data_IF_122084903320
#
_entry.id   IF_122084903320
#
_cell.length_a   1.000
_cell.length_b   1.000
_cell.length_c   1.000
_cell.angle_alpha   90.00
_cell.angle_beta   90.00
_cell.angle_gamma   90.00
#
_symmetry.space_group_name_H-M   'P 1'
#
loop_
_entity.id
_entity.type
_entity.pdbx_description
1 polymer ?
2 non-polymer ?
3 non-polymer ?
4 water ?
#
# COMPACT_ATOMS: atom_id res chain seq x y z
N UNK A 14 -11.44 24.22 18.33
CA UNK A 14 -10.08 24.65 18.07
C UNK A 14 -9.98 26.20 18.12
N UNK A 15 -9.16 26.74 19.00
CA UNK A 15 -9.25 28.16 19.35
C UNK A 15 -8.69 29.05 18.24
N UNK A 16 -9.13 30.31 18.26
CA UNK A 16 -8.69 31.21 17.19
C UNK A 16 -7.23 31.59 17.36
N UNK A 17 -6.75 31.65 18.61
CA UNK A 17 -5.33 31.90 18.84
C UNK A 17 -4.48 30.78 18.27
N UNK A 18 -4.98 29.54 18.33
CA UNK A 18 -4.21 28.41 17.81
C UNK A 18 -4.14 28.47 16.28
N UNK A 19 -5.26 28.79 15.62
CA UNK A 19 -5.25 28.90 14.17
C UNK A 19 -4.28 29.98 13.73
N UNK A 20 -4.28 31.13 14.41
CA UNK A 20 -3.34 32.18 14.08
C UNK A 20 -1.89 31.74 14.27
N UNK A 21 -1.64 30.92 15.30
CA UNK A 21 -0.29 30.39 15.48
C UNK A 21 0.11 29.48 14.32
N UNK A 22 -0.83 28.65 13.85
CA UNK A 22 -0.54 27.83 12.67
C UNK A 22 -0.26 28.69 11.45
N UNK A 23 -1.10 29.70 11.23
CA UNK A 23 -0.88 30.58 10.09
C UNK A 23 0.46 31.29 10.18
N UNK A 24 0.94 31.57 11.41
CA UNK A 24 2.23 32.21 11.58
C UNK A 24 3.39 31.34 11.11
N UNK A 25 3.21 30.01 11.12
CA UNK A 25 4.26 29.11 10.67
C UNK A 25 4.26 28.94 9.15
N UNK A 26 3.11 28.60 8.57
CA UNK A 26 3.07 28.17 7.17
C UNK A 26 2.54 29.24 6.23
N UNK A 27 1.90 30.28 6.75
CA UNK A 27 1.30 31.31 5.91
C UNK A 27 -0.19 31.14 5.80
N UNK A 28 -0.92 32.26 5.77
CA UNK A 28 -2.38 32.20 5.75
C UNK A 28 -2.96 31.30 4.66
N UNK A 29 -2.48 31.29 3.41
CA UNK A 29 -3.09 30.43 2.39
C UNK A 29 -2.93 28.94 2.67
N UNK A 30 -2.05 28.55 3.58
CA UNK A 30 -1.73 27.15 3.80
C UNK A 30 -2.34 26.59 5.08
N UNK A 31 -3.33 27.29 5.64
CA UNK A 31 -4.14 26.81 6.76
C UNK A 31 -5.61 26.92 6.36
N UNK A 32 -6.38 25.85 6.55
CA UNK A 32 -7.81 25.97 6.29
C UNK A 32 -8.63 25.32 7.39
N UNK A 33 -9.65 26.03 7.86
CA UNK A 33 -10.66 25.48 8.75
C UNK A 33 -12.02 25.35 8.08
N UNK A 34 -12.08 25.48 6.75
CA UNK A 34 -13.34 25.40 6.02
C UNK A 34 -13.86 23.97 5.99
N UNK A 35 -15.18 23.83 6.20
CA UNK A 35 -15.77 22.49 6.35
C UNK A 35 -15.50 21.61 5.14
N UNK A 36 -15.62 22.16 3.93
CA UNK A 36 -15.44 21.34 2.73
C UNK A 36 -14.01 20.85 2.61
N UNK A 37 -13.04 21.71 2.93
CA UNK A 37 -11.64 21.32 2.83
C UNK A 37 -11.31 20.27 3.88
N UNK A 38 -11.85 20.45 5.09
CA UNK A 38 -11.64 19.44 6.12
C UNK A 38 -12.28 18.11 5.74
N UNK A 39 -13.47 18.14 5.16
CA UNK A 39 -14.14 16.88 4.80
C UNK A 39 -13.34 16.11 3.75
N UNK A 40 -12.74 16.82 2.79
CA UNK A 40 -11.91 16.19 1.77
C UNK A 40 -10.68 15.51 2.35
N UNK A 41 -10.28 15.91 3.56
CA UNK A 41 -9.12 15.34 4.23
C UNK A 41 -9.50 14.45 5.39
N UNK A 42 -10.77 14.08 5.50
CA UNK A 42 -11.24 13.25 6.59
C UNK A 42 -11.46 11.80 6.23
N UNK A 43 -11.10 11.40 5.02
CA UNK A 43 -11.35 10.05 4.57
C UNK A 43 -10.29 9.68 3.55
N UNK A 44 -10.20 8.38 3.30
CA UNK A 44 -9.31 7.92 2.25
C UNK A 44 -10.15 7.17 1.23
N UNK A 45 -9.61 6.14 0.60
CA UNK A 45 -10.35 5.45 -0.44
C UNK A 45 -11.18 4.29 0.10
N UNK A 46 -11.21 4.08 1.40
CA UNK A 46 -11.98 2.99 1.98
C UNK A 46 -13.35 3.47 2.44
N UNK A 47 -14.18 2.52 2.87
CA UNK A 47 -15.51 2.79 3.41
C UNK A 47 -15.52 3.41 4.80
N UNK A 48 -14.37 3.53 5.48
CA UNK A 48 -14.37 4.10 6.83
C UNK A 48 -14.96 5.49 6.79
N UNK A 49 -15.86 5.78 7.73
CA UNK A 49 -16.67 6.98 7.59
C UNK A 49 -15.79 8.21 7.78
N UNK A 50 -16.12 9.25 7.02
CA UNK A 50 -15.33 10.46 7.04
C UNK A 50 -15.40 11.12 8.41
N UNK A 51 -14.23 11.40 8.98
CA UNK A 51 -14.11 12.11 10.24
C UNK A 51 -13.17 13.28 10.01
N UNK A 52 -13.73 14.47 9.79
CA UNK A 52 -12.93 15.59 9.33
C UNK A 52 -12.03 16.12 10.44
N UNK A 53 -10.79 16.45 10.11
CA UNK A 53 -9.94 17.16 11.06
C UNK A 53 -10.52 18.53 11.34
N UNK A 54 -10.02 19.15 12.41
CA UNK A 54 -10.44 20.51 12.75
C UNK A 54 -9.77 21.57 11.87
N UNK A 55 -8.61 21.25 11.30
CA UNK A 55 -7.96 22.15 10.35
C UNK A 55 -7.08 21.31 9.44
N UNK A 56 -6.77 21.87 8.27
CA UNK A 56 -5.79 21.29 7.37
C UNK A 56 -4.66 22.29 7.19
N UNK A 57 -3.41 21.82 7.22
CA UNK A 57 -2.25 22.67 7.10
C UNK A 57 -1.32 22.09 6.05
N UNK A 58 -0.75 22.94 5.19
CA UNK A 58 0.19 22.54 4.17
C UNK A 58 1.56 23.15 4.45
N UNK A 59 2.43 22.48 5.20
CA UNK A 59 3.77 23.04 5.40
C UNK A 59 4.57 23.04 4.11
N UNK A 60 5.40 24.07 3.97
CA UNK A 60 6.16 24.28 2.75
C UNK A 60 7.60 23.79 2.82
N UNK A 61 8.10 23.43 4.01
CA UNK A 61 9.45 22.90 4.14
C UNK A 61 9.54 22.18 5.48
N UNK A 62 10.67 21.52 5.71
CA UNK A 62 10.77 20.66 6.89
C UNK A 62 10.78 21.48 8.17
N UNK A 63 11.37 22.68 8.13
CA UNK A 63 11.30 23.56 9.31
C UNK A 63 9.86 23.85 9.70
N UNK A 64 8.98 24.08 8.72
CA UNK A 64 7.57 24.31 9.02
C UNK A 64 6.88 23.05 9.55
N UNK A 65 7.22 21.87 9.02
CA UNK A 65 6.65 20.64 9.57
C UNK A 65 7.02 20.53 11.04
N UNK A 66 8.28 20.79 11.36
CA UNK A 66 8.74 20.70 12.75
C UNK A 66 7.99 21.68 13.64
N UNK A 67 7.79 22.92 13.17
CA UNK A 67 7.14 23.92 13.99
C UNK A 67 5.64 23.67 14.13
N UNK A 68 4.97 23.18 13.09
CA UNK A 68 3.56 22.80 13.24
C UNK A 68 3.44 21.64 14.23
N UNK A 69 4.31 20.64 14.11
CA UNK A 69 4.21 19.50 15.02
C UNK A 69 4.41 19.93 16.46
N UNK A 70 5.42 20.78 16.71
CA UNK A 70 5.70 21.21 18.07
C UNK A 70 4.54 22.03 18.63
N UNK A 71 3.92 22.86 17.79
CA UNK A 71 2.77 23.65 18.23
C UNK A 71 1.60 22.76 18.62
N UNK A 72 1.27 21.78 17.77
CA UNK A 72 0.17 20.86 18.06
C UNK A 72 0.48 20.02 19.29
N UNK A 73 1.67 19.42 19.29
CA UNK A 73 2.03 18.50 20.36
C UNK A 73 1.93 19.19 21.73
N UNK A 74 2.54 20.37 21.85
CA UNK A 74 2.57 21.06 23.14
C UNK A 74 1.20 21.59 23.56
N UNK A 75 0.29 21.81 22.62
CA UNK A 75 -1.05 22.25 22.94
C UNK A 75 -2.04 21.10 23.07
N UNK A 76 -1.59 19.85 22.96
CA UNK A 76 -2.49 18.73 23.11
C UNK A 76 -3.44 18.54 21.95
N UNK A 77 -3.01 18.88 20.74
CA UNK A 77 -3.84 18.80 19.54
C UNK A 77 -3.34 17.63 18.69
N UNK A 78 -4.20 16.68 18.33
CA UNK A 78 -3.75 15.55 17.52
C UNK A 78 -3.25 15.99 16.16
N UNK A 79 -2.33 15.18 15.61
CA UNK A 79 -1.71 15.41 14.32
C UNK A 79 -2.02 14.23 13.41
N UNK A 80 -2.47 14.50 12.20
CA UNK A 80 -2.75 13.41 11.27
C UNK A 80 -1.93 13.64 10.00
N UNK A 81 -0.87 12.88 9.73
CA UNK A 81 -0.13 13.09 8.48
C UNK A 81 -1.00 12.67 7.31
N UNK A 82 -0.91 13.42 6.22
CA UNK A 82 -1.77 13.18 5.07
C UNK A 82 -0.89 13.22 3.83
N UNK A 83 -0.88 12.13 3.07
CA UNK A 83 -0.13 12.09 1.83
C UNK A 83 -1.04 12.35 0.66
N UNK A 84 -1.36 11.32 -0.10
CA UNK A 84 -2.28 11.49 -1.21
C UNK A 84 -3.67 10.94 -0.90
N UNK A 85 -3.89 10.43 0.31
CA UNK A 85 -5.21 10.01 0.74
C UNK A 85 -5.74 8.79 0.01
N UNK A 86 -4.86 7.92 -0.50
CA UNK A 86 -5.24 6.71 -1.22
C UNK A 86 -5.22 5.47 -0.33
N UNK A 87 -4.93 5.61 0.95
CA UNK A 87 -4.97 4.48 1.86
C UNK A 87 -6.35 3.83 1.90
N UNK A 88 -6.36 2.59 2.38
CA UNK A 88 -7.64 1.87 2.44
C UNK A 88 -8.01 1.36 3.82
N UNK A 89 -7.35 1.86 4.89
CA UNK A 89 -7.74 1.44 6.23
C UNK A 89 -8.10 2.59 7.16
N UNK A 90 -8.41 3.76 6.62
CA UNK A 90 -8.85 4.86 7.46
C UNK A 90 -7.73 5.54 8.19
N UNK A 91 -6.49 5.39 7.69
CA UNK A 91 -5.37 6.00 8.37
C UNK A 91 -5.49 7.49 8.53
N UNK A 92 -6.15 8.18 7.59
CA UNK A 92 -6.22 9.64 7.69
C UNK A 92 -7.50 10.13 8.38
N UNK A 93 -8.42 9.24 8.78
CA UNK A 93 -9.61 9.68 9.48
C UNK A 93 -9.26 10.34 10.81
N UNK A 94 -9.79 11.55 11.05
CA UNK A 94 -9.43 12.29 12.27
C UNK A 94 -10.38 11.93 13.41
N UNK A 95 -10.16 10.73 13.95
CA UNK A 95 -11.12 10.16 14.91
C UNK A 95 -11.16 10.97 16.20
N UNK A 96 -10.10 11.72 16.52
CA UNK A 96 -10.11 12.60 17.68
C UNK A 96 -9.94 14.07 17.27
N UNK A 97 -10.32 14.39 16.03
CA UNK A 97 -10.13 15.74 15.54
C UNK A 97 -8.66 16.06 15.37
N UNK A 98 -8.33 17.34 15.43
CA UNK A 98 -6.95 17.78 15.36
C UNK A 98 -6.57 18.36 14.01
N UNK A 99 -5.28 18.41 13.76
CA UNK A 99 -4.72 19.10 12.61
C UNK A 99 -4.23 18.05 11.61
N UNK A 100 -4.77 18.10 10.40
CA UNK A 100 -4.32 17.26 9.31
C UNK A 100 -3.18 17.97 8.59
N UNK A 101 -2.03 17.31 8.49
CA UNK A 101 -0.85 17.93 7.88
C UNK A 101 -0.72 17.33 6.50
N UNK A 102 -1.12 18.10 5.48
CA UNK A 102 -0.98 17.66 4.10
C UNK A 102 0.43 17.98 3.64
N UNK A 103 1.20 16.95 3.32
CA UNK A 103 2.63 17.10 3.07
C UNK A 103 2.98 17.29 1.60
N UNK A 104 1.99 17.40 0.71
CA UNK A 104 2.32 17.22 -0.70
C UNK A 104 2.87 18.47 -1.38
N UNK A 105 2.91 19.62 -0.71
CA UNK A 105 3.59 20.74 -1.36
C UNK A 105 5.10 20.63 -1.30
N UNK A 106 5.67 19.77 -0.46
CA UNK A 106 7.09 19.46 -0.57
C UNK A 106 7.24 18.32 -1.57
N UNK A 107 7.62 18.66 -2.80
CA UNK A 107 7.50 17.74 -3.91
C UNK A 107 8.80 17.62 -4.71
N UNK A 108 9.94 17.87 -4.08
CA UNK A 108 11.22 17.87 -4.79
C UNK A 108 11.92 16.53 -4.72
N UNK A 109 12.55 16.15 -5.84
CA UNK A 109 13.47 15.02 -5.92
C UNK A 109 14.89 15.56 -5.77
N UNK A 110 15.66 14.97 -4.86
CA UNK A 110 17.03 15.44 -4.62
C UNK A 110 17.98 14.26 -4.52
N UNK A 111 19.28 14.58 -4.52
CA UNK A 111 20.32 13.61 -4.23
C UNK A 111 20.19 12.38 -5.12
N UNK A 112 19.87 12.60 -6.39
CA UNK A 112 19.84 11.47 -7.32
C UNK A 112 21.27 10.98 -7.52
N UNK A 113 21.54 9.77 -7.09
CA UNK A 113 22.87 9.17 -7.22
C UNK A 113 22.73 7.95 -8.10
N UNK A 114 22.78 8.16 -9.42
CA UNK A 114 22.56 7.04 -10.32
C UNK A 114 23.66 5.99 -10.18
N UNK A 115 24.89 6.41 -9.90
CA UNK A 115 25.99 5.45 -9.75
C UNK A 115 25.83 4.57 -8.52
N UNK A 116 25.07 5.03 -7.52
CA UNK A 116 24.83 4.30 -6.27
C UNK A 116 23.45 3.68 -6.24
N UNK A 117 22.63 3.94 -7.26
CA UNK A 117 21.26 3.45 -7.35
C UNK A 117 20.43 3.94 -6.16
N UNK A 118 20.45 5.26 -5.93
CA UNK A 118 19.67 5.82 -4.84
C UNK A 118 19.17 7.21 -5.21
N UNK A 119 18.11 7.64 -4.51
CA UNK A 119 17.50 8.94 -4.74
C UNK A 119 16.75 9.33 -3.47
N UNK A 120 16.61 10.64 -3.24
CA UNK A 120 15.84 11.16 -2.10
C UNK A 120 14.61 11.88 -2.63
N UNK A 121 13.44 11.58 -2.04
CA UNK A 121 12.19 12.18 -2.48
C UNK A 121 11.42 12.76 -1.29
N UNK A 122 10.71 13.85 -1.55
CA UNK A 122 9.84 14.51 -0.59
C UNK A 122 8.42 13.98 -0.72
N UNK A 123 7.53 14.27 0.23
CA UNK A 123 6.22 13.58 0.23
C UNK A 123 5.33 13.85 -0.99
N UNK A 124 5.47 14.99 -1.64
CA UNK A 124 4.66 15.27 -2.82
C UNK A 124 5.08 14.51 -4.07
N UNK A 125 6.19 13.78 -4.03
CA UNK A 125 6.66 13.00 -5.17
C UNK A 125 5.91 11.67 -5.21
N UNK A 126 5.31 11.37 -6.36
CA UNK A 126 4.66 10.09 -6.60
C UNK A 126 5.59 9.18 -7.41
N UNK A 127 5.25 7.88 -7.45
CA UNK A 127 6.07 6.96 -8.24
C UNK A 127 6.12 7.37 -9.70
N UNK A 128 5.00 7.85 -10.25
CA UNK A 128 5.02 8.26 -11.65
C UNK A 128 5.90 9.47 -11.88
N UNK A 129 5.87 10.44 -10.96
CA UNK A 129 6.79 11.58 -11.08
C UNK A 129 8.25 11.14 -11.02
N UNK A 130 8.56 10.22 -10.10
CA UNK A 130 9.94 9.78 -9.98
C UNK A 130 10.38 9.03 -11.23
N UNK A 131 9.55 8.12 -11.74
CA UNK A 131 9.98 7.35 -12.90
C UNK A 131 10.04 8.21 -14.15
N UNK A 132 9.16 9.21 -14.28
CA UNK A 132 9.31 10.21 -15.34
C UNK A 132 10.65 10.93 -15.22
N UNK A 133 11.02 11.32 -14.01
CA UNK A 133 12.28 12.03 -13.81
C UNK A 133 13.47 11.14 -14.18
N UNK A 134 13.30 9.83 -14.06
CA UNK A 134 14.37 8.87 -14.29
C UNK A 134 14.41 8.35 -15.72
N UNK A 135 13.58 8.86 -16.62
CA UNK A 135 13.63 8.33 -17.97
C UNK A 135 14.95 8.70 -18.61
N UNK A 136 15.50 7.77 -19.38
CA UNK A 136 16.83 7.88 -20.00
C UNK A 136 17.97 7.76 -19.00
N UNK A 137 17.68 7.45 -17.73
CA UNK A 137 18.76 7.11 -16.79
C UNK A 137 19.11 5.64 -16.79
N UNK A 138 18.24 4.78 -17.34
CA UNK A 138 18.41 3.35 -17.22
C UNK A 138 17.98 2.78 -15.89
N UNK A 139 17.44 3.60 -15.01
CA UNK A 139 16.99 3.19 -13.68
C UNK A 139 15.49 3.42 -13.54
N UNK A 140 14.89 2.71 -12.58
CA UNK A 140 13.49 2.91 -12.27
C UNK A 140 13.26 2.53 -10.81
N UNK A 141 12.13 3.00 -10.29
CA UNK A 141 11.70 2.61 -8.96
C UNK A 141 10.54 1.62 -9.08
N UNK A 142 10.69 0.41 -8.56
CA UNK A 142 9.73 -0.66 -8.87
C UNK A 142 8.47 -0.78 -8.03
N UNK A 143 8.42 -0.27 -6.81
CA UNK A 143 7.30 -0.62 -5.93
C UNK A 143 6.04 0.12 -6.41
N UNK A 144 5.03 -0.63 -6.86
CA UNK A 144 3.95 -0.05 -7.67
C UNK A 144 2.55 -0.37 -7.14
N UNK A 145 2.12 0.27 -6.06
CA UNK A 145 0.68 0.30 -5.75
C UNK A 145 -0.10 0.86 -6.92
N UNK A 146 -1.33 0.39 -7.06
CA UNK A 146 -2.14 0.82 -8.18
C UNK A 146 -2.45 2.30 -8.20
N UNK A 147 -2.49 2.92 -7.05
CA UNK A 147 -2.75 4.34 -6.97
C UNK A 147 -1.48 5.15 -7.11
N UNK A 148 -1.61 6.35 -7.64
CA UNK A 148 -0.41 7.20 -7.73
C UNK A 148 -0.26 7.87 -6.40
N UNK A 149 0.32 7.12 -5.52
CA UNK A 149 0.50 7.59 -4.20
C UNK A 149 1.82 8.27 -3.87
N UNK A 150 1.75 9.09 -2.85
CA UNK A 150 2.97 9.65 -2.27
C UNK A 150 3.96 8.55 -1.93
N UNK A 151 5.22 8.72 -2.34
CA UNK A 151 6.24 7.73 -2.00
C UNK A 151 6.50 7.70 -0.50
N UNK A 152 6.44 8.86 0.16
CA UNK A 152 6.60 8.84 1.62
C UNK A 152 5.38 8.22 2.29
N UNK A 153 4.19 8.39 1.71
CA UNK A 153 3.03 7.67 2.20
C UNK A 153 3.19 6.17 2.06
N UNK A 154 3.78 5.73 0.94
CA UNK A 154 4.06 4.32 0.73
C UNK A 154 5.06 3.79 1.75
N UNK A 155 6.08 4.60 2.09
CA UNK A 155 6.97 4.23 3.18
C UNK A 155 6.21 4.14 4.50
N UNK A 156 5.30 5.08 4.75
CA UNK A 156 4.56 5.07 6.01
C UNK A 156 3.64 3.86 6.13
N UNK A 157 3.03 3.38 5.02
CA UNK A 157 2.16 2.22 5.11
C UNK A 157 2.89 0.89 4.95
N UNK A 158 4.16 0.90 4.55
CA UNK A 158 4.87 -0.33 4.21
C UNK A 158 4.34 -1.00 2.93
N UNK A 159 4.06 -0.20 1.91
CA UNK A 159 3.37 -0.67 0.71
C UNK A 159 4.18 -1.71 -0.07
N UNK A 160 3.46 -2.48 -0.89
CA UNK A 160 4.14 -3.31 -1.87
C UNK A 160 3.42 -3.05 -3.19
N UNK A 161 3.51 -3.99 -4.12
CA UNK A 161 2.92 -3.76 -5.44
C UNK A 161 3.13 -4.99 -6.29
N UNK A 162 2.74 -4.90 -7.58
CA UNK A 162 2.90 -6.07 -8.43
C UNK A 162 4.37 -6.44 -8.64
N UNK A 163 5.28 -5.46 -8.61
CA UNK A 163 6.67 -5.79 -8.84
C UNK A 163 7.39 -6.34 -7.62
N UNK A 164 6.75 -6.42 -6.45
CA UNK A 164 7.50 -6.73 -5.23
C UNK A 164 8.02 -8.17 -5.23
N UNK A 165 7.30 -9.09 -5.87
CA UNK A 165 7.73 -10.49 -5.90
C UNK A 165 9.17 -10.63 -6.39
N UNK A 166 9.61 -9.74 -7.28
CA UNK A 166 11.00 -9.75 -7.73
C UNK A 166 11.85 -8.65 -7.13
N UNK A 167 11.30 -7.45 -6.98
CA UNK A 167 12.11 -6.27 -6.67
C UNK A 167 11.94 -5.78 -5.24
N UNK A 168 11.10 -6.41 -4.43
CA UNK A 168 10.97 -6.08 -3.03
C UNK A 168 9.85 -5.08 -2.74
N UNK A 169 9.47 -5.01 -1.46
CA UNK A 169 8.46 -4.10 -0.96
C UNK A 169 9.11 -2.76 -0.60
N UNK A 170 8.33 -1.83 -0.03
CA UNK A 170 8.94 -0.60 0.49
C UNK A 170 9.98 -0.93 1.56
N UNK A 171 9.72 -1.93 2.40
CA UNK A 171 10.68 -2.27 3.45
C UNK A 171 12.01 -2.66 2.86
N UNK A 172 11.99 -3.33 1.70
CA UNK A 172 13.22 -3.74 1.04
C UNK A 172 13.92 -2.59 0.34
N UNK A 173 13.19 -1.54 -0.01
CA UNK A 173 13.74 -0.51 -0.89
C UNK A 173 13.82 0.86 -0.24
N UNK A 174 13.52 0.98 1.04
CA UNK A 174 13.75 2.22 1.79
C UNK A 174 15.08 2.08 2.52
N UNK A 175 16.01 2.98 2.20
CA UNK A 175 17.39 3.00 2.68
C UNK A 175 17.54 3.92 3.89
N UNK A 176 16.72 4.96 3.95
CA UNK A 176 16.87 6.00 4.96
C UNK A 176 15.57 6.79 4.98
N UNK A 177 15.26 7.41 6.12
CA UNK A 177 14.08 8.23 6.24
C UNK A 177 14.42 9.48 7.02
N UNK A 178 13.86 10.60 6.60
CA UNK A 178 13.86 11.82 7.39
C UNK A 178 12.51 11.94 8.07
N UNK A 179 12.50 12.01 9.41
CA UNK A 179 11.26 11.95 10.17
C UNK A 179 11.20 13.12 11.14
N UNK A 180 10.10 13.86 11.13
CA UNK A 180 9.84 14.83 12.17
C UNK A 180 9.11 14.09 13.28
N UNK A 181 9.76 13.95 14.43
CA UNK A 181 9.11 13.26 15.54
C UNK A 181 7.96 14.10 16.09
N UNK A 182 7.08 13.49 16.89
CA UNK A 182 5.85 14.20 17.30
C UNK A 182 6.08 15.54 17.96
N UNK A 183 7.12 15.68 18.77
CA UNK A 183 7.40 16.96 19.40
C UNK A 183 8.22 17.90 18.52
N UNK A 184 8.48 17.55 17.26
CA UNK A 184 9.17 18.44 16.33
C UNK A 184 10.63 18.15 16.09
N UNK A 185 11.27 17.27 16.86
CA UNK A 185 12.66 16.94 16.62
C UNK A 185 12.84 16.27 15.25
N UNK A 186 13.97 16.51 14.60
CA UNK A 186 14.25 15.95 13.28
C UNK A 186 15.22 14.77 13.40
N UNK A 187 14.78 13.62 12.91
CA UNK A 187 15.55 12.37 12.94
C UNK A 187 15.83 11.91 11.52
N UNK A 188 17.09 11.63 11.23
CA UNK A 188 17.44 10.88 10.03
C UNK A 188 17.72 9.47 10.46
N UNK A 189 16.86 8.53 10.08
CA UNK A 189 16.86 7.24 10.76
C UNK A 189 18.17 6.49 10.60
N UNK A 190 18.83 6.61 9.44
CA UNK A 190 20.13 5.98 9.23
C UNK A 190 21.28 6.99 9.24
N UNK A 191 21.00 8.23 9.63
CA UNK A 191 22.00 9.29 9.65
C UNK A 191 21.82 10.24 8.48
N UNK A 192 22.04 11.53 8.69
CA UNK A 192 21.76 12.51 7.65
C UNK A 192 22.65 12.29 6.42
N UNK A 193 22.00 12.15 5.27
CA UNK A 193 22.70 12.02 4.02
C UNK A 193 23.25 10.64 3.70
N UNK A 194 23.00 9.66 4.56
CA UNK A 194 23.64 8.36 4.40
C UNK A 194 22.87 7.46 3.46
N UNK A 195 23.61 6.63 2.73
CA UNK A 195 22.98 5.69 1.81
C UNK A 195 24.00 4.60 1.52
N UNK A 196 23.58 3.36 1.67
CA UNK A 196 24.49 2.23 1.60
C UNK A 196 23.65 0.98 1.46
N UNK A 197 24.32 -0.13 1.19
CA UNK A 197 23.62 -1.38 0.93
C UNK A 197 23.29 -2.16 2.20
N UNK A 198 24.13 -2.07 3.23
CA UNK A 198 23.86 -2.82 4.44
C UNK A 198 24.57 -2.13 5.60
N UNK A 199 24.03 -2.33 6.80
CA UNK A 199 24.66 -1.79 7.99
C UNK A 199 24.25 -2.61 9.19
N UNK A 200 25.20 -2.75 10.12
CA UNK A 200 24.95 -3.30 11.44
C UNK A 200 25.12 -2.23 12.53
N UNK A 201 25.06 -0.95 12.17
CA UNK A 201 25.42 0.11 13.11
C UNK A 201 24.25 0.48 14.01
N UNK A 202 24.25 -0.04 15.23
CA UNK A 202 23.20 0.35 16.15
C UNK A 202 21.94 -0.43 15.85
N UNK A 203 20.82 0.08 16.33
CA UNK A 203 19.53 -0.51 16.00
C UNK A 203 18.99 0.09 14.72
N UNK A 204 18.31 -0.74 13.92
CA UNK A 204 17.89 -0.29 12.61
C UNK A 204 16.62 0.54 12.83
N UNK A 205 16.78 1.86 12.86
CA UNK A 205 15.61 2.70 13.07
C UNK A 205 14.76 2.85 11.82
N UNK A 206 15.37 2.69 10.64
CA UNK A 206 14.62 2.87 9.40
C UNK A 206 13.45 1.90 9.34
N UNK A 207 13.69 0.63 9.69
CA UNK A 207 12.62 -0.35 9.59
C UNK A 207 11.50 -0.13 10.59
N UNK A 208 11.78 0.56 11.70
CA UNK A 208 10.72 0.85 12.65
C UNK A 208 9.72 1.85 12.09
N UNK A 209 10.20 2.83 11.32
CA UNK A 209 9.29 3.85 10.80
C UNK A 209 8.60 3.44 9.50
N UNK A 210 9.19 2.50 8.74
CA UNK A 210 8.46 1.95 7.60
C UNK A 210 7.29 1.15 8.13
N UNK A 211 6.09 1.45 7.64
CA UNK A 211 4.89 0.79 8.13
C UNK A 211 4.35 1.30 9.45
N UNK A 212 4.76 2.49 9.88
CA UNK A 212 4.28 3.07 11.12
C UNK A 212 3.02 3.90 10.95
N UNK A 213 2.60 4.16 9.70
CA UNK A 213 1.28 4.73 9.37
C UNK A 213 1.05 6.09 10.00
N UNK A 214 2.12 6.85 10.25
CA UNK A 214 1.95 8.16 10.82
C UNK A 214 1.70 8.20 12.32
N UNK A 215 1.88 7.07 13.02
CA UNK A 215 1.70 7.03 14.47
C UNK A 215 3.00 7.23 15.24
N UNK A 216 4.15 7.26 14.57
CA UNK A 216 5.43 7.48 15.23
C UNK A 216 6.12 8.76 14.81
N UNK A 217 5.59 9.48 13.84
CA UNK A 217 6.26 10.67 13.34
C UNK A 217 5.88 10.88 11.88
N UNK A 218 6.39 11.99 11.35
CA UNK A 218 6.02 12.47 10.02
C UNK A 218 7.22 12.27 9.11
N UNK A 219 7.07 11.44 8.08
CA UNK A 219 8.14 11.22 7.11
C UNK A 219 8.20 12.40 6.16
N UNK A 220 9.32 13.12 6.17
CA UNK A 220 9.46 14.28 5.28
C UNK A 220 10.44 14.06 4.14
N UNK A 221 11.25 13.00 4.17
CA UNK A 221 11.83 12.53 2.92
C UNK A 221 12.13 11.05 3.07
N UNK A 222 12.25 10.38 1.94
CA UNK A 222 12.59 8.97 1.88
C UNK A 222 13.76 8.80 0.92
N UNK A 223 14.77 8.04 1.33
CA UNK A 223 15.85 7.64 0.44
C UNK A 223 15.54 6.27 -0.11
N UNK A 224 15.44 6.17 -1.44
CA UNK A 224 14.93 4.97 -2.10
C UNK A 224 16.01 4.28 -2.89
N UNK A 225 15.96 2.95 -2.87
CA UNK A 225 16.77 2.12 -3.75
C UNK A 225 16.19 2.12 -5.16
N UNK A 226 17.02 2.43 -6.15
CA UNK A 226 16.66 2.32 -7.55
C UNK A 226 17.20 1.01 -8.14
N UNK A 227 16.60 0.61 -9.26
CA UNK A 227 16.95 -0.65 -9.90
C UNK A 227 17.23 -0.43 -11.38
N UNK A 228 18.10 -1.25 -11.96
CA UNK A 228 18.32 -1.17 -13.42
C UNK A 228 17.08 -1.60 -14.19
N UNK A 229 16.77 -0.87 -15.26
CA UNK A 229 15.67 -1.27 -16.11
C UNK A 229 16.00 -2.62 -16.76
N UNK A 230 15.01 -3.49 -16.96
CA UNK A 230 15.29 -4.81 -17.51
C UNK A 230 15.70 -4.72 -18.97
N UNK A 231 16.57 -5.65 -19.38
CA UNK A 231 17.03 -5.66 -20.77
C UNK A 231 15.88 -5.86 -21.74
N UNK A 232 14.97 -6.77 -21.40
CA UNK A 232 13.81 -7.05 -22.24
C UNK A 232 12.68 -7.46 -21.32
N UNK A 233 11.44 -7.22 -21.79
CA UNK A 233 10.24 -7.49 -21.01
C UNK A 233 9.24 -8.24 -21.87
N UNK A 234 8.54 -9.21 -21.27
CA UNK A 234 7.40 -9.85 -21.91
C UNK A 234 6.30 -9.99 -20.87
N UNK A 235 5.07 -9.62 -21.26
CA UNK A 235 3.92 -9.78 -20.39
C UNK A 235 2.92 -10.71 -21.06
N UNK A 236 2.09 -11.36 -20.25
CA UNK A 236 1.10 -12.25 -20.83
C UNK A 236 -0.03 -12.46 -19.84
N UNK A 237 -1.15 -12.96 -20.33
CA UNK A 237 -2.20 -13.43 -19.45
C UNK A 237 -2.45 -14.90 -19.71
N UNK A 238 -2.95 -15.59 -18.69
CA UNK A 238 -3.17 -17.02 -18.76
C UNK A 238 -4.47 -17.34 -18.04
N UNK A 239 -5.41 -17.96 -18.74
CA UNK A 239 -6.72 -18.26 -18.18
C UNK A 239 -6.78 -19.70 -17.71
N UNK A 240 -7.45 -19.91 -16.58
CA UNK A 240 -7.47 -21.21 -15.95
C UNK A 240 -8.91 -21.69 -15.77
N UNK A 241 -9.11 -23.01 -15.67
CA UNK A 241 -10.46 -23.53 -15.46
C UNK A 241 -11.01 -23.31 -14.07
N UNK A 242 -10.16 -23.01 -13.08
CA UNK A 242 -10.64 -22.89 -11.72
C UNK A 242 -9.64 -22.08 -10.92
N UNK A 243 -10.10 -21.60 -9.77
CA UNK A 243 -9.20 -20.90 -8.85
C UNK A 243 -8.10 -21.84 -8.38
N UNK A 244 -8.48 -23.07 -8.00
CA UNK A 244 -7.50 -24.06 -7.60
C UNK A 244 -6.37 -24.21 -8.62
N UNK A 245 -6.72 -24.26 -9.91
CA UNK A 245 -5.71 -24.45 -10.94
C UNK A 245 -4.78 -23.26 -11.04
N UNK A 246 -5.32 -22.03 -10.95
CA UNK A 246 -4.48 -20.84 -11.06
C UNK A 246 -3.53 -20.72 -9.87
N UNK A 247 -4.02 -21.03 -8.68
CA UNK A 247 -3.21 -20.85 -7.48
C UNK A 247 -2.21 -21.99 -7.33
N UNK A 248 -2.57 -23.22 -7.71
CA UNK A 248 -1.56 -24.28 -7.77
C UNK A 248 -0.44 -23.93 -8.72
N UNK A 249 -0.77 -23.38 -9.89
CA UNK A 249 0.27 -22.92 -10.82
C UNK A 249 1.18 -21.90 -10.14
N UNK A 250 0.58 -20.91 -9.48
CA UNK A 250 1.37 -19.89 -8.79
C UNK A 250 2.34 -20.53 -7.80
N UNK A 251 1.83 -21.39 -6.93
CA UNK A 251 2.71 -22.01 -5.93
C UNK A 251 3.82 -22.80 -6.61
N UNK A 252 3.50 -23.53 -7.67
CA UNK A 252 4.52 -24.34 -8.32
C UNK A 252 5.53 -23.49 -9.08
N UNK A 253 5.11 -22.35 -9.62
CA UNK A 253 6.07 -21.42 -10.24
C UNK A 253 7.04 -20.91 -9.19
N UNK A 254 6.52 -20.53 -8.01
CA UNK A 254 7.41 -20.03 -6.96
C UNK A 254 8.32 -21.12 -6.44
N UNK A 255 7.80 -22.34 -6.27
CA UNK A 255 8.66 -23.41 -5.76
C UNK A 255 9.67 -23.89 -6.79
N UNK A 256 9.44 -23.63 -8.08
CA UNK A 256 10.41 -23.90 -9.13
C UNK A 256 11.44 -22.79 -9.26
N UNK A 257 11.28 -21.72 -8.47
CA UNK A 257 12.23 -20.60 -8.40
C UNK A 257 12.34 -19.85 -9.72
N UNK A 258 11.26 -19.82 -10.51
CA UNK A 258 11.28 -18.97 -11.69
C UNK A 258 11.26 -17.52 -11.20
N UNK A 259 12.24 -16.69 -11.60
CA UNK A 259 12.27 -15.30 -11.10
C UNK A 259 11.32 -14.37 -11.84
N UNK A 260 10.03 -14.69 -11.76
CA UNK A 260 9.01 -13.88 -12.46
C UNK A 260 9.03 -12.45 -11.92
N UNK A 261 8.76 -11.49 -12.81
CA UNK A 261 8.80 -10.10 -12.40
C UNK A 261 7.47 -9.68 -11.78
N UNK A 262 6.39 -10.26 -12.27
CA UNK A 262 5.04 -9.94 -11.83
C UNK A 262 4.22 -11.22 -11.97
N UNK A 263 3.43 -11.54 -10.94
CA UNK A 263 2.48 -12.65 -11.05
C UNK A 263 1.25 -12.26 -10.25
N UNK A 264 0.19 -11.88 -10.95
CA UNK A 264 -1.00 -11.32 -10.33
C UNK A 264 -2.18 -12.21 -10.64
N UNK A 265 -3.00 -12.44 -9.63
CA UNK A 265 -4.18 -13.28 -9.78
C UNK A 265 -5.44 -12.41 -9.81
N UNK A 266 -6.34 -12.72 -10.74
CA UNK A 266 -7.68 -12.16 -10.73
C UNK A 266 -8.66 -13.33 -10.80
N UNK A 267 -9.67 -13.33 -9.93
CA UNK A 267 -10.69 -14.34 -10.14
C UNK A 267 -11.61 -13.88 -11.28
N UNK A 268 -12.57 -14.73 -11.64
CA UNK A 268 -13.45 -14.41 -12.77
C UNK A 268 -14.26 -13.15 -12.53
N UNK A 269 -14.69 -12.91 -11.29
CA UNK A 269 -15.44 -11.69 -10.99
C UNK A 269 -14.57 -10.48 -11.24
N UNK A 270 -13.33 -10.50 -10.74
CA UNK A 270 -12.39 -9.40 -10.97
C UNK A 270 -12.07 -9.24 -12.45
N UNK A 271 -11.85 -10.35 -13.15
CA UNK A 271 -11.54 -10.27 -14.58
C UNK A 271 -12.64 -9.59 -15.34
N UNK A 272 -13.89 -10.00 -15.09
CA UNK A 272 -15.04 -9.37 -15.74
C UNK A 272 -15.12 -7.89 -15.39
N UNK A 273 -14.95 -7.55 -14.11
CA UNK A 273 -14.98 -6.15 -13.70
C UNK A 273 -13.91 -5.34 -14.42
N UNK A 274 -12.70 -5.87 -14.53
CA UNK A 274 -11.64 -5.14 -15.22
C UNK A 274 -11.94 -5.02 -16.71
N UNK A 275 -12.50 -6.08 -17.31
CA UNK A 275 -12.92 -5.99 -18.71
C UNK A 275 -13.87 -4.82 -18.93
N UNK A 276 -14.85 -4.68 -18.03
CA UNK A 276 -15.87 -3.66 -18.20
C UNK A 276 -15.35 -2.26 -17.89
N UNK A 277 -14.33 -2.15 -17.03
CA UNK A 277 -13.82 -0.86 -16.60
C UNK A 277 -12.69 -0.34 -17.47
N UNK A 278 -11.99 -1.23 -18.18
CA UNK A 278 -10.77 -0.87 -18.89
C UNK A 278 -10.79 -1.23 -20.37
N UNK A 279 -11.86 -1.87 -20.85
CA UNK A 279 -11.93 -2.32 -22.23
C UNK A 279 -10.81 -3.31 -22.58
N UNK A 280 -10.35 -4.08 -21.59
CA UNK A 280 -9.73 -5.35 -21.90
C UNK A 280 -10.80 -6.30 -22.41
N UNK A 281 -10.35 -7.36 -23.10
CA UNK A 281 -11.25 -8.37 -23.64
C UNK A 281 -10.77 -9.77 -23.26
N UNK A 282 -10.24 -9.92 -22.04
CA UNK A 282 -9.73 -11.21 -21.62
C UNK A 282 -10.88 -12.19 -21.39
N UNK A 283 -10.66 -13.48 -21.63
CA UNK A 283 -11.67 -14.49 -21.25
C UNK A 283 -12.00 -14.34 -19.77
N UNK A 284 -13.30 -14.41 -19.46
CA UNK A 284 -13.79 -14.29 -18.09
C UNK A 284 -13.53 -15.61 -17.38
N UNK A 285 -12.46 -15.63 -16.59
CA UNK A 285 -11.94 -16.84 -15.96
C UNK A 285 -10.95 -16.42 -14.89
N UNK A 286 -10.68 -17.28 -13.92
CA UNK A 286 -9.54 -17.02 -13.02
C UNK A 286 -8.28 -16.97 -13.85
N UNK A 287 -7.50 -15.90 -13.67
CA UNK A 287 -6.50 -15.53 -14.64
C UNK A 287 -5.24 -15.11 -13.91
N UNK A 288 -4.08 -15.44 -14.48
CA UNK A 288 -2.81 -14.86 -14.05
C UNK A 288 -2.37 -13.82 -15.06
N UNK A 289 -2.02 -12.63 -14.57
CA UNK A 289 -1.25 -11.66 -15.34
C UNK A 289 0.22 -11.88 -14.99
N UNK A 290 1.07 -12.09 -16.00
CA UNK A 290 2.46 -12.43 -15.77
C UNK A 290 3.38 -11.46 -16.49
N UNK A 291 4.54 -11.20 -15.90
CA UNK A 291 5.56 -10.45 -16.61
C UNK A 291 6.93 -11.05 -16.31
N UNK A 292 7.80 -11.05 -17.32
CA UNK A 292 9.12 -11.64 -17.24
C UNK A 292 10.14 -10.61 -17.68
N UNK A 293 11.26 -10.56 -16.95
CA UNK A 293 12.37 -9.66 -17.23
C UNK A 293 13.63 -10.47 -17.48
N UNK A 294 14.41 -10.05 -18.46
CA UNK A 294 15.71 -10.65 -18.68
C UNK A 294 16.20 -10.40 -20.09
N UNK A 295 17.26 -11.12 -20.46
CA UNK A 295 17.74 -11.11 -21.83
C UNK A 295 16.89 -12.03 -22.69
N UNK A 296 17.22 -12.13 -23.98
CA UNK A 296 16.43 -13.01 -24.84
C UNK A 296 16.61 -14.48 -24.45
N UNK A 297 17.80 -14.87 -24.01
CA UNK A 297 18.02 -16.25 -23.58
C UNK A 297 17.26 -16.54 -22.28
N UNK A 298 17.46 -15.71 -21.25
CA UNK A 298 16.81 -15.93 -19.96
C UNK A 298 15.30 -15.91 -20.14
N UNK A 299 14.77 -14.99 -20.97
CA UNK A 299 13.33 -14.93 -21.17
C UNK A 299 12.80 -16.23 -21.74
N UNK A 300 13.45 -16.75 -22.78
CA UNK A 300 13.00 -18.01 -23.38
C UNK A 300 13.03 -19.16 -22.38
N UNK A 301 14.05 -19.18 -21.51
CA UNK A 301 14.12 -20.20 -20.47
C UNK A 301 12.99 -20.05 -19.46
N UNK A 302 12.81 -18.84 -18.91
CA UNK A 302 11.72 -18.61 -17.96
C UNK A 302 10.37 -18.98 -18.57
N UNK A 303 10.18 -18.63 -19.84
CA UNK A 303 8.87 -18.84 -20.46
C UNK A 303 8.52 -20.32 -20.56
N UNK A 304 9.44 -21.14 -21.04
CA UNK A 304 9.01 -22.52 -21.20
C UNK A 304 8.94 -23.27 -19.88
N UNK A 305 9.71 -22.86 -18.87
CA UNK A 305 9.52 -23.45 -17.55
C UNK A 305 8.18 -23.04 -16.95
N UNK A 306 7.77 -21.77 -17.16
CA UNK A 306 6.50 -21.31 -16.62
C UNK A 306 5.32 -21.82 -17.44
N UNK A 307 5.43 -21.82 -18.77
CA UNK A 307 4.38 -22.41 -19.59
C UNK A 307 4.19 -23.89 -19.29
N UNK A 308 5.28 -24.63 -19.04
CA UNK A 308 5.13 -26.04 -18.70
C UNK A 308 4.29 -26.22 -17.44
N UNK A 309 4.51 -25.37 -16.43
CA UNK A 309 3.78 -25.51 -15.18
C UNK A 309 2.32 -25.11 -15.37
N UNK A 310 2.06 -24.01 -16.07
CA UNK A 310 0.67 -23.60 -16.21
C UNK A 310 -0.10 -24.59 -17.07
N UNK A 311 0.55 -25.16 -18.08
CA UNK A 311 -0.12 -26.19 -18.91
C UNK A 311 -0.54 -27.39 -18.08
N UNK A 312 0.31 -27.81 -17.13
CA UNK A 312 -0.03 -28.96 -16.30
C UNK A 312 -1.28 -28.71 -15.46
N UNK A 313 -1.57 -27.45 -15.16
CA UNK A 313 -2.74 -27.11 -14.37
C UNK A 313 -3.87 -26.57 -15.24
N UNK A 314 -3.81 -26.79 -16.55
CA UNK A 314 -4.91 -26.41 -17.41
C UNK A 314 -4.90 -24.97 -17.89
N UNK A 315 -3.79 -24.25 -17.70
CA UNK A 315 -3.73 -22.90 -18.20
C UNK A 315 -3.79 -22.85 -19.71
N UNK A 316 -4.34 -21.76 -20.23
CA UNK A 316 -4.36 -21.51 -21.66
C UNK A 316 -2.96 -21.18 -22.17
N UNK A 317 -2.79 -21.29 -23.48
CA UNK A 317 -1.58 -20.75 -24.07
C UNK A 317 -1.52 -19.26 -23.75
N UNK A 318 -0.31 -18.77 -23.50
CA UNK A 318 -0.16 -17.39 -23.06
C UNK A 318 -0.71 -16.43 -24.11
N UNK A 319 -1.55 -15.50 -23.67
CA UNK A 319 -2.02 -14.39 -24.50
C UNK A 319 -1.03 -13.24 -24.34
N UNK A 320 -0.19 -13.04 -25.34
CA UNK A 320 0.95 -12.14 -25.19
C UNK A 320 0.52 -10.69 -25.32
N UNK A 321 1.24 -9.82 -24.62
CA UNK A 321 1.15 -8.38 -24.81
C UNK A 321 2.57 -7.87 -25.03
N UNK A 324 4.75 -1.88 -26.42
CA UNK A 324 4.70 -1.30 -25.08
C UNK A 324 3.28 -0.90 -24.73
N UNK A 325 2.53 -0.45 -25.73
CA UNK A 325 1.20 0.06 -25.47
C UNK A 325 0.29 -1.02 -24.91
N UNK A 326 0.47 -2.27 -25.33
CA UNK A 326 -0.42 -3.32 -24.86
C UNK A 326 -0.08 -3.78 -23.44
N UNK A 327 1.20 -3.84 -23.08
CA UNK A 327 1.48 -4.14 -21.67
C UNK A 327 1.03 -2.98 -20.79
N UNK A 328 1.14 -1.77 -21.29
CA UNK A 328 0.77 -0.64 -20.50
C UNK A 328 -0.72 -0.71 -20.15
N UNK A 329 -1.53 -1.16 -21.10
CA UNK A 329 -2.97 -1.25 -20.87
C UNK A 329 -3.30 -2.39 -19.92
N UNK A 330 -2.56 -3.46 -20.07
CA UNK A 330 -2.74 -4.61 -19.19
C UNK A 330 -2.51 -4.20 -17.75
N UNK A 331 -1.35 -3.60 -17.47
CA UNK A 331 -1.04 -3.28 -16.09
C UNK A 331 -1.83 -2.07 -15.58
N UNK A 332 -2.23 -1.14 -16.45
CA UNK A 332 -3.13 -0.08 -16.01
C UNK A 332 -4.45 -0.67 -15.53
N UNK A 333 -4.97 -1.65 -16.27
CA UNK A 333 -6.20 -2.30 -15.85
C UNK A 333 -6.05 -2.96 -14.49
N UNK A 334 -4.94 -3.67 -14.28
CA UNK A 334 -4.69 -4.29 -12.98
C UNK A 334 -4.57 -3.23 -11.90
N UNK A 335 -3.83 -2.16 -12.18
CA UNK A 335 -3.67 -1.12 -11.17
C UNK A 335 -5.00 -0.47 -10.81
N UNK A 336 -5.98 -0.49 -11.71
CA UNK A 336 -7.28 0.13 -11.45
C UNK A 336 -8.33 -0.87 -10.97
N UNK A 337 -7.91 -2.09 -10.61
CA UNK A 337 -8.85 -3.12 -10.19
C UNK A 337 -9.76 -2.64 -9.06
N UNK A 338 -9.21 -1.86 -8.12
CA UNK A 338 -10.03 -1.34 -7.02
C UNK A 338 -11.24 -0.58 -7.55
N UNK A 339 -11.01 0.30 -8.52
CA UNK A 339 -12.10 1.08 -9.10
C UNK A 339 -12.98 0.24 -10.01
N UNK A 340 -12.40 -0.77 -10.66
CA UNK A 340 -13.21 -1.69 -11.46
C UNK A 340 -14.21 -2.43 -10.57
N UNK A 341 -13.75 -2.89 -9.40
CA UNK A 341 -14.65 -3.53 -8.44
C UNK A 341 -15.76 -2.56 -8.02
N UNK A 342 -15.38 -1.32 -7.69
CA UNK A 342 -16.35 -0.33 -7.24
C UNK A 342 -17.39 -0.03 -8.31
N UNK A 343 -17.01 -0.09 -9.59
CA UNK A 343 -17.94 0.21 -10.66
C UNK A 343 -18.99 -0.87 -10.87
N UNK A 344 -18.84 -2.03 -10.23
CA UNK A 344 -19.87 -3.07 -10.34
C UNK A 344 -21.17 -2.62 -9.73
N UNK A 345 -21.10 -1.90 -8.61
CA UNK A 345 -22.26 -1.33 -7.93
C UNK A 345 -21.99 0.15 -7.78
N UNK A 346 -22.44 0.96 -8.74
CA UNK A 346 -22.15 2.40 -8.68
C UNK A 346 -22.68 3.03 -7.40
N UNK A 347 -21.94 4.04 -6.91
CA UNK A 347 -22.21 4.63 -5.62
C UNK A 347 -21.69 3.86 -4.43
N UNK A 348 -21.05 2.71 -4.64
CA UNK A 348 -20.57 1.90 -3.54
C UNK A 348 -19.21 2.37 -3.07
N UNK A 349 -18.91 2.05 -1.82
CA UNK A 349 -17.55 2.13 -1.29
C UNK A 349 -17.11 0.71 -0.95
N UNK A 350 -15.83 0.53 -0.65
CA UNK A 350 -15.34 -0.83 -0.46
C UNK A 350 -14.51 -0.95 0.81
N UNK A 351 -14.61 -2.12 1.42
CA UNK A 351 -13.58 -2.58 2.35
C UNK A 351 -12.77 -3.65 1.65
N UNK A 352 -11.53 -3.82 2.07
CA UNK A 352 -10.66 -4.83 1.51
C UNK A 352 -10.00 -5.64 2.60
N UNK A 353 -9.91 -6.95 2.38
CA UNK A 353 -8.96 -7.76 3.11
C UNK A 353 -7.62 -7.76 2.38
N UNK A 354 -6.59 -8.26 3.06
CA UNK A 354 -5.22 -8.15 2.58
C UNK A 354 -4.32 -9.21 3.19
N UNK A 355 -4.83 -10.42 3.42
CA UNK A 355 -4.04 -11.37 4.19
C UNK A 355 -2.84 -11.85 3.38
N UNK A 356 -1.82 -12.33 4.11
CA UNK A 356 -0.65 -12.91 3.48
C UNK A 356 -0.32 -14.17 4.28
N UNK A 357 -0.24 -15.31 3.60
CA UNK A 357 -0.07 -16.60 4.28
C UNK A 357 1.18 -17.27 3.70
N UNK A 358 1.76 -18.24 4.42
CA UNK A 358 2.79 -19.10 3.82
C UNK A 358 2.30 -19.63 2.48
N UNK A 359 3.19 -19.62 1.48
CA UNK A 359 2.71 -19.86 0.11
C UNK A 359 2.05 -21.21 -0.05
N UNK A 360 2.52 -22.24 0.67
CA UNK A 360 1.90 -23.55 0.50
C UNK A 360 0.45 -23.58 0.99
N UNK A 361 0.05 -22.65 1.87
CA UNK A 361 -1.32 -22.56 2.32
C UNK A 361 -2.17 -21.62 1.47
N UNK A 362 -1.59 -20.99 0.45
CA UNK A 362 -2.37 -20.07 -0.37
C UNK A 362 -3.50 -20.77 -1.12
N UNK A 363 -3.30 -21.95 -1.73
CA UNK A 363 -4.44 -22.62 -2.38
C UNK A 363 -5.63 -22.83 -1.44
N UNK A 364 -5.39 -23.32 -0.23
CA UNK A 364 -6.52 -23.58 0.66
C UNK A 364 -7.30 -22.31 0.95
N UNK A 365 -6.60 -21.22 1.27
CA UNK A 365 -7.33 -20.03 1.71
C UNK A 365 -7.99 -19.29 0.55
N UNK A 366 -7.35 -19.23 -0.63
CA UNK A 366 -8.04 -18.59 -1.75
C UNK A 366 -9.26 -19.38 -2.17
N UNK A 367 -9.14 -20.69 -2.26
CA UNK A 367 -10.28 -21.50 -2.67
C UNK A 367 -11.39 -21.39 -1.64
N UNK A 368 -11.03 -21.47 -0.36
CA UNK A 368 -12.01 -21.28 0.71
C UNK A 368 -12.66 -19.90 0.64
N UNK A 369 -11.88 -18.86 0.33
CA UNK A 369 -12.47 -17.51 0.26
C UNK A 369 -13.46 -17.41 -0.89
N UNK A 370 -13.09 -17.96 -2.05
CA UNK A 370 -14.01 -17.99 -3.18
C UNK A 370 -15.29 -18.75 -2.82
N UNK A 371 -15.15 -19.89 -2.11
CA UNK A 371 -16.34 -20.64 -1.70
C UNK A 371 -17.18 -19.84 -0.72
N UNK A 372 -16.54 -19.12 0.20
CA UNK A 372 -17.29 -18.34 1.19
C UNK A 372 -17.96 -17.14 0.55
N UNK A 373 -17.32 -16.51 -0.43
CA UNK A 373 -17.98 -15.41 -1.15
C UNK A 373 -19.23 -15.94 -1.84
N UNK A 374 -19.13 -17.11 -2.45
CA UNK A 374 -20.26 -17.68 -3.19
C UNK A 374 -21.40 -18.03 -2.25
N UNK A 375 -21.08 -18.58 -1.08
CA UNK A 375 -22.11 -19.00 -0.14
C UNK A 375 -22.78 -17.83 0.58
N UNK A 376 -22.32 -16.60 0.36
CA UNK A 376 -22.88 -15.44 1.02
C UNK A 376 -23.59 -14.55 0.01
N UNK A 377 -24.36 -13.60 0.53
CA UNK A 377 -25.02 -12.59 -0.29
C UNK A 377 -24.06 -11.52 -0.79
N UNK A 378 -22.76 -11.68 -0.55
CA UNK A 378 -21.82 -10.59 -0.72
C UNK A 378 -21.24 -10.55 -2.12
N UNK A 379 -21.11 -9.34 -2.65
CA UNK A 379 -20.33 -9.07 -3.85
C UNK A 379 -18.87 -9.01 -3.45
N UNK A 380 -18.04 -9.83 -4.08
CA UNK A 380 -16.62 -9.78 -3.78
C UNK A 380 -15.81 -10.06 -5.02
N UNK A 381 -14.75 -9.29 -5.21
CA UNK A 381 -13.81 -9.51 -6.29
C UNK A 381 -12.47 -9.84 -5.67
N UNK A 382 -11.77 -10.82 -6.21
CA UNK A 382 -10.48 -11.23 -5.64
C UNK A 382 -9.37 -10.82 -6.59
N UNK A 383 -8.37 -10.13 -6.07
CA UNK A 383 -7.20 -9.78 -6.87
C UNK A 383 -6.00 -9.89 -5.94
N UNK A 384 -4.86 -10.27 -6.49
CA UNK A 384 -3.79 -10.41 -5.52
C UNK A 384 -2.37 -10.58 -5.98
N UNK A 385 -1.47 -10.05 -5.14
CA UNK A 385 -0.03 -10.27 -5.29
C UNK A 385 0.31 -11.68 -4.79
N UNK A 386 -0.18 -12.68 -5.52
CA UNK A 386 -0.07 -14.05 -5.06
C UNK A 386 1.36 -14.56 -5.10
N UNK A 387 2.27 -13.91 -5.83
CA UNK A 387 3.66 -14.29 -5.74
C UNK A 387 4.23 -14.12 -4.34
N UNK A 388 3.61 -13.25 -3.54
CA UNK A 388 3.99 -13.05 -2.14
C UNK A 388 3.11 -13.85 -1.18
N UNK A 389 2.21 -14.69 -1.69
CA UNK A 389 1.25 -15.36 -0.82
C UNK A 389 0.17 -14.44 -0.29
N UNK A 390 -0.12 -13.37 -1.01
CA UNK A 390 -0.94 -12.25 -0.58
C UNK A 390 -2.10 -12.09 -1.55
N UNK A 391 -3.27 -11.73 -1.04
CA UNK A 391 -4.36 -11.38 -1.95
C UNK A 391 -5.36 -10.49 -1.22
N UNK A 392 -6.16 -9.79 -2.02
CA UNK A 392 -7.19 -8.90 -1.50
C UNK A 392 -8.56 -9.41 -1.93
N UNK A 393 -9.51 -9.37 -1.01
CA UNK A 393 -10.92 -9.53 -1.31
C UNK A 393 -11.53 -8.14 -1.20
N UNK A 394 -11.96 -7.59 -2.34
CA UNK A 394 -12.55 -6.26 -2.37
C UNK A 394 -14.05 -6.41 -2.27
N UNK A 395 -14.66 -5.81 -1.25
CA UNK A 395 -16.04 -6.05 -0.87
C UNK A 395 -16.83 -4.74 -0.97
N UNK A 396 -17.59 -4.59 -2.05
CA UNK A 396 -18.40 -3.38 -2.24
C UNK A 396 -19.52 -3.26 -1.22
N UNK A 397 -19.82 -2.04 -0.85
CA UNK A 397 -20.84 -1.73 0.13
C UNK A 397 -21.66 -0.53 -0.34
N UNK A 398 -23.00 -0.67 -0.29
CA UNK A 398 -23.91 0.46 -0.22
C UNK A 398 -23.62 1.25 1.06
N UNK A 399 -23.15 2.49 0.95
CA UNK A 399 -22.84 3.27 2.16
C UNK A 399 -24.02 3.45 3.11
N UNK A 400 -25.26 3.18 2.69
CA UNK A 400 -26.43 3.36 3.53
C UNK A 400 -27.02 2.05 4.04
N UNK A 401 -26.42 0.91 3.72
CA UNK A 401 -26.98 -0.40 4.09
C UNK A 401 -26.18 -0.93 5.27
N UNK A 402 -26.67 -0.63 6.48
CA UNK A 402 -25.93 -0.96 7.69
C UNK A 402 -25.83 -2.46 7.92
N UNK A 403 -26.90 -3.20 7.63
CA UNK A 403 -26.86 -4.65 7.78
C UNK A 403 -25.82 -5.28 6.86
N UNK A 404 -25.66 -4.69 5.67
CA UNK A 404 -24.76 -5.19 4.63
C UNK A 404 -23.31 -4.87 4.97
N UNK A 405 -23.07 -3.78 5.73
CA UNK A 405 -21.72 -3.47 6.21
C UNK A 405 -21.29 -4.38 7.34
N UNK A 406 -22.22 -4.72 8.25
CA UNK A 406 -21.87 -5.64 9.32
C UNK A 406 -21.53 -7.02 8.77
N UNK A 407 -22.17 -7.43 7.68
CA UNK A 407 -21.78 -8.68 7.04
C UNK A 407 -20.40 -8.59 6.42
N UNK A 408 -19.95 -7.39 6.05
CA UNK A 408 -18.70 -7.27 5.33
C UNK A 408 -17.52 -7.32 6.28
N UNK A 409 -17.55 -6.55 7.37
CA UNK A 409 -16.47 -6.67 8.33
C UNK A 409 -16.51 -8.04 8.99
N UNK A 410 -17.70 -8.63 9.14
CA UNK A 410 -17.80 -9.98 9.68
C UNK A 410 -17.07 -10.98 8.79
N UNK A 411 -17.33 -10.90 7.48
CA UNK A 411 -16.58 -11.69 6.52
C UNK A 411 -15.09 -11.35 6.58
N UNK A 412 -14.77 -10.05 6.65
CA UNK A 412 -13.37 -9.62 6.65
C UNK A 412 -12.63 -10.09 7.90
N UNK A 413 -13.24 -9.97 9.09
CA UNK A 413 -12.59 -10.50 10.30
C UNK A 413 -12.39 -12.01 10.21
N UNK A 414 -13.40 -12.74 9.72
CA UNK A 414 -13.26 -14.19 9.63
C UNK A 414 -12.15 -14.60 8.70
N UNK A 415 -12.02 -13.92 7.56
CA UNK A 415 -10.92 -14.22 6.66
C UNK A 415 -9.59 -13.90 7.32
N UNK A 416 -9.50 -12.76 8.01
CA UNK A 416 -8.28 -12.43 8.74
C UNK A 416 -7.93 -13.49 9.77
N UNK A 417 -8.92 -13.96 10.53
CA UNK A 417 -8.63 -14.97 11.54
C UNK A 417 -8.22 -16.30 10.90
N UNK A 418 -8.79 -16.64 9.74
CA UNK A 418 -8.36 -17.85 9.04
C UNK A 418 -6.91 -17.73 8.61
N UNK A 419 -6.49 -16.55 8.13
CA UNK A 419 -5.09 -16.37 7.76
C UNK A 419 -4.18 -16.51 8.97
N UNK A 420 -4.58 -15.94 10.11
CA UNK A 420 -3.79 -16.08 11.32
C UNK A 420 -3.69 -17.54 11.74
N UNK A 421 -4.79 -18.29 11.58
CA UNK A 421 -4.77 -19.71 11.93
C UNK A 421 -3.76 -20.49 11.10
N UNK A 422 -3.45 -20.00 9.89
CA UNK A 422 -2.52 -20.66 8.97
C UNK A 422 -1.09 -20.19 9.14
N UNK A 423 -0.80 -19.40 10.19
CA UNK A 423 0.55 -18.90 10.39
C UNK A 423 0.86 -17.63 9.64
N UNK A 424 -0.13 -16.99 9.04
CA UNK A 424 0.08 -15.80 8.24
C UNK A 424 -0.17 -14.51 9.01
N UNK A 425 -0.35 -13.44 8.25
CA UNK A 425 -0.55 -12.11 8.80
C UNK A 425 -1.85 -11.52 8.26
N UNK A 426 -2.48 -10.65 9.04
CA UNK A 426 -3.76 -10.07 8.62
C UNK A 426 -3.60 -9.01 7.55
N UNK A 427 -2.38 -8.50 7.34
CA UNK A 427 -2.17 -7.52 6.28
C UNK A 427 -0.78 -7.65 5.68
N UNK A 428 -0.75 -7.91 4.37
CA UNK A 428 0.51 -8.01 3.66
C UNK A 428 1.07 -6.65 3.28
N UNK A 429 0.21 -5.65 3.08
CA UNK A 429 0.70 -4.36 2.61
C UNK A 429 -0.15 -3.14 2.97
N UNK A 430 -1.47 -3.29 3.13
CA UNK A 430 -2.30 -2.10 3.28
C UNK A 430 -2.15 -1.45 4.66
N UNK A 431 -1.83 -2.24 5.67
CA UNK A 431 -1.72 -1.76 7.02
C UNK A 431 -2.94 -2.04 7.86
N UNK A 432 -2.92 -1.47 9.06
CA UNK A 432 -3.90 -1.75 10.11
C UNK A 432 -4.94 -0.64 10.20
N UNK A 433 -4.48 0.61 10.22
CA UNK A 433 -5.37 1.75 10.36
C UNK A 433 -6.39 1.59 11.47
N UNK A 434 -7.64 1.82 11.10
CA UNK A 434 -8.79 1.64 11.98
C UNK A 434 -9.37 0.24 11.93
N UNK A 435 -9.16 -0.49 10.85
CA UNK A 435 -9.94 -1.69 10.62
C UNK A 435 -9.40 -3.01 11.17
N UNK A 436 -8.08 -3.12 11.34
CA UNK A 436 -7.51 -4.41 11.71
C UNK A 436 -6.88 -4.39 13.10
N UNK A 437 -7.30 -3.48 13.98
CA UNK A 437 -6.61 -3.35 15.27
C UNK A 437 -6.84 -4.57 16.15
N UNK A 438 -8.04 -5.16 16.10
CA UNK A 438 -8.27 -6.38 16.88
C UNK A 438 -7.48 -7.56 16.32
N UNK A 439 -7.41 -7.66 14.98
CA UNK A 439 -6.63 -8.74 14.37
C UNK A 439 -5.15 -8.62 14.74
N UNK A 440 -4.61 -7.40 14.80
CA UNK A 440 -3.21 -7.24 15.17
C UNK A 440 -2.97 -7.77 16.58
N UNK A 441 -3.89 -7.49 17.51
CA UNK A 441 -3.74 -7.99 18.86
C UNK A 441 -3.67 -9.52 18.87
N UNK A 442 -4.50 -10.17 18.06
CA UNK A 442 -4.45 -11.64 18.00
C UNK A 442 -3.17 -12.10 17.33
N UNK A 443 -2.70 -11.35 16.34
CA UNK A 443 -1.55 -11.78 15.54
C UNK A 443 -0.27 -11.81 16.36
N UNK A 444 -0.02 -10.79 17.16
CA UNK A 444 1.26 -10.72 17.87
C UNK A 444 1.15 -10.99 19.36
N UNK A 445 -0.05 -11.08 19.91
CA UNK A 445 -0.20 -11.50 21.28
C UNK A 445 0.11 -10.40 22.26
N UNK A 446 -0.08 -10.67 23.55
CA UNK A 446 0.05 -9.59 24.54
C UNK A 446 1.44 -9.00 24.66
N UNK A 447 2.49 -9.81 24.52
CA UNK A 447 3.83 -9.25 24.68
C UNK A 447 4.20 -8.44 23.43
N UNK A 448 3.75 -8.90 22.26
CA UNK A 448 3.92 -8.12 21.05
C UNK A 448 3.20 -6.78 21.11
N UNK A 449 1.97 -6.79 21.59
CA UNK A 449 1.19 -5.55 21.68
C UNK A 449 1.85 -4.59 22.66
N UNK A 450 2.22 -5.08 23.84
CA UNK A 450 2.82 -4.17 24.81
C UNK A 450 4.14 -3.63 24.30
N UNK A 451 4.94 -4.46 23.61
CA UNK A 451 6.22 -3.98 23.09
C UNK A 451 5.98 -2.90 22.03
N UNK A 452 5.02 -3.12 21.12
CA UNK A 452 4.73 -2.06 20.15
C UNK A 452 4.23 -0.80 20.83
N UNK A 453 3.43 -0.95 21.88
CA UNK A 453 2.91 0.23 22.55
C UNK A 453 4.01 0.96 23.31
N UNK A 454 4.99 0.22 23.82
CA UNK A 454 6.08 0.90 24.51
C UNK A 454 6.90 1.71 23.52
N UNK A 455 7.06 1.23 22.29
CA UNK A 455 7.73 2.01 21.25
C UNK A 455 6.93 3.24 20.88
N UNK A 456 5.63 3.08 20.67
CA UNK A 456 4.76 4.23 20.42
C UNK A 456 4.88 5.26 21.54
N UNK A 457 4.91 4.81 22.79
CA UNK A 457 4.92 5.75 23.90
C UNK A 457 6.25 6.50 24.02
N UNK A 458 7.37 5.89 23.65
CA UNK A 458 8.61 6.67 23.83
C UNK A 458 8.72 7.75 22.78
N UNK A 459 8.20 7.49 21.57
CA UNK A 459 8.26 8.47 20.49
C UNK A 459 7.11 9.47 20.57
N UNK A 460 5.95 9.07 21.08
CA UNK A 460 4.76 9.92 21.14
C UNK A 460 4.16 9.83 22.54
N UNK A 461 4.82 10.40 23.55
CA UNK A 461 4.33 10.21 24.93
C UNK A 461 2.92 10.70 25.13
N UNK A 462 2.52 11.80 24.49
CA UNK A 462 1.18 12.33 24.72
C UNK A 462 0.10 11.65 23.88
N UNK A 463 0.46 10.70 23.00
CA UNK A 463 -0.53 10.01 22.20
C UNK A 463 -1.23 10.88 21.19
N UNK A 464 -0.55 11.89 20.65
CA UNK A 464 -1.14 12.85 19.71
C UNK A 464 -0.78 12.58 18.26
N UNK A 465 0.09 11.62 18.00
CA UNK A 465 0.50 11.25 16.65
C UNK A 465 -0.50 10.26 16.05
N UNK A 466 -1.46 10.77 15.25
CA UNK A 466 -2.48 10.00 14.64
C UNK A 466 -3.16 9.00 15.56
N UNK A 467 -3.86 9.52 16.59
CA UNK A 467 -4.41 8.63 17.62
C UNK A 467 -5.52 7.75 17.08
N UNK A 468 -5.72 6.61 17.73
CA UNK A 468 -6.75 5.67 17.35
C UNK A 468 -6.39 4.72 16.24
N UNK A 469 -5.16 4.74 15.73
CA UNK A 469 -4.74 3.92 14.61
C UNK A 469 -3.69 2.90 15.07
N UNK A 470 -3.78 1.71 14.49
CA UNK A 470 -2.82 0.62 14.61
C UNK A 470 -2.93 -0.07 15.96
N UNK A 471 -2.65 0.67 17.03
CA UNK A 471 -2.76 0.13 18.38
C UNK A 471 -4.02 0.69 19.02
#
# INVERSE_FOLDING_TARGET
WSHPQFEKGSQGGLSQDFVEALKAVVGSPHVSTASAVREQHGHDESMHRCQPPDAVVWPQNVDQVSRVASLCYNQGVPIIPFGTGTGVEGGVCAVQGGVCINLTHMDQITELNTEDFSVVVEPGVTRKALNTHLRDSGLWFPVDPGADASLCGMAATGASGTNAVRYGTMRDNVINLEVVLPDGRLLHTAGRGRHYRKSAAGYNLTGLFVGSEGTLGIITSTTLRLHPAPEATVAATCAFPSVQAAVDSTVQILQAAVPVARIEFLDDVMMDACNRHSKLNCPVAPTLFLEFHGSQQTLAEQLQRTEAITQDNGGSHFSWAKEAEKRNELWAARHNAWYAALALSPGSKAYSTDVCVPISRLPEILVETKEEIKASKLTGAIVGHVGDGNFACILLVDPDDAEEQRRVKAFAENLGRRALALGGTCTGEHGIGLGKRQLLQEEVGPVGVETMRQLKNTLDPRGLMNPGKVL
#
